data_IF_339944466124
#
_entry.id   IF_339944466124
#
_cell.length_a   1.000
_cell.length_b   1.000
_cell.length_c   1.000
_cell.angle_alpha   90.00
_cell.angle_beta   90.00
_cell.angle_gamma   90.00
#
_symmetry.space_group_name_H-M   'P 1'
#
loop_
_entity.id
_entity.type
_entity.pdbx_description
1 polymer ?
#
# COMPACT_ATOMS: atom_id res chain seq x y z
N UNK A 1 -29.63 -0.56 -7.36
CA UNK A 1 -28.63 0.22 -8.42
C UNK A 1 -27.77 -0.90 -8.25
N UNK A 2 -27.47 -1.88 -9.25
CA UNK A 2 -25.96 -2.70 -9.16
C UNK A 2 -24.59 -1.52 -8.93
N UNK A 3 -23.96 -1.51 -7.95
CA UNK A 3 -22.65 -0.18 -8.06
C UNK A 3 -21.92 -0.38 -9.27
N UNK A 4 -21.15 0.46 -9.96
CA UNK A 4 -20.49 0.30 -10.93
C UNK A 4 -19.10 -0.65 -10.59
N UNK A 5 -18.83 -1.58 -11.04
CA UNK A 5 -17.95 -2.50 -10.42
C UNK A 5 -16.24 -1.81 -10.81
N UNK A 6 -15.90 -1.07 -9.89
CA UNK A 6 -14.63 -0.12 -9.44
C UNK A 6 -13.47 -1.01 -9.58
N UNK A 7 -12.42 -1.20 -10.56
CA UNK A 7 -11.45 -1.90 -10.48
C UNK A 7 -10.74 -1.69 -9.29
N UNK A 8 -10.75 -3.17 -8.58
CA UNK A 8 -9.99 -2.89 -7.18
C UNK A 8 -9.64 -4.19 -6.69
N UNK A 9 -8.74 -4.08 -6.18
CA UNK A 9 -8.20 -5.51 -5.05
C UNK A 9 -7.69 -4.88 -3.92
N UNK A 10 -7.85 -6.20 -3.19
CA UNK A 10 -7.60 -6.54 -1.85
C UNK A 10 -6.30 -6.86 -1.53
N UNK A 11 -5.44 -6.50 -0.95
CA UNK A 11 -3.90 -7.26 -0.50
C UNK A 11 -3.92 -6.81 0.54
N UNK A 12 -3.39 -7.89 1.20
CA UNK A 12 -3.17 -7.89 3.08
C UNK A 12 -1.18 -8.11 3.04
N UNK A 13 -0.63 -7.65 3.72
CA UNK A 13 0.45 -7.91 4.53
C UNK A 13 0.68 -7.96 5.77
N UNK A 14 1.31 -9.09 6.00
CA UNK A 14 1.97 -9.62 7.55
C UNK A 14 3.37 -9.44 8.40
N UNK A 15 3.55 -9.26 9.35
CA UNK A 15 4.99 -9.27 9.42
C UNK A 15 4.97 -9.34 11.32
N UNK A 16 5.07 -10.34 11.82
CA UNK A 16 4.76 -10.90 13.51
C UNK A 16 3.37 -11.00 13.34
N UNK A 17 3.13 -10.18 14.33
CA UNK A 17 1.70 -9.81 14.93
C UNK A 17 0.94 -8.45 14.11
N UNK A 18 1.43 -7.40 13.64
CA UNK A 18 0.79 -6.85 12.73
C UNK A 18 0.46 -7.08 11.17
N UNK A 19 -0.85 -6.49 10.91
CA UNK A 19 -1.41 -6.90 9.65
C UNK A 19 -1.77 -5.65 9.22
N UNK A 20 -1.26 -5.28 7.86
CA UNK A 20 -1.28 -4.42 6.82
C UNK A 20 -2.70 -5.03 5.70
N UNK A 21 -3.82 -3.62 6.31
CA UNK A 21 -4.47 -4.32 4.65
C UNK A 21 -5.02 -3.11 3.83
N UNK A 22 -5.21 -3.19 2.58
CA UNK A 22 -5.62 -2.13 1.55
C UNK A 22 -6.46 -2.47 0.29
N UNK A 23 -7.72 -1.47 0.20
CA UNK A 23 -7.93 -1.98 -1.23
C UNK A 23 -7.82 -1.12 -2.04
N UNK A 24 -6.65 -1.73 -2.89
CA UNK A 24 -5.88 -0.67 -4.30
C UNK A 24 -7.28 -0.47 -5.25
N UNK A 25 -7.28 0.61 -5.31
CA UNK A 25 -8.37 1.34 -6.49
C UNK A 25 -7.50 1.90 -7.74
N UNK A 26 -8.19 2.45 -8.57
CA UNK A 26 -7.59 3.36 -9.75
C UNK A 26 -8.11 4.42 -9.45
N UNK A 27 -6.79 5.19 -9.03
CA UNK A 27 -6.88 6.83 -8.45
C UNK A 27 -5.62 7.75 -8.75
N UNK A 28 -5.73 8.93 -7.81
CA UNK A 28 -4.76 10.07 -8.28
C UNK A 28 -3.75 9.79 -7.60
N UNK A 29 -2.78 8.80 -6.62
CA UNK A 29 -1.68 8.60 -5.98
C UNK A 29 -1.72 8.86 -4.59
N UNK A 30 -2.80 8.80 -4.07
CA UNK A 30 -2.74 8.96 -2.46
C UNK A 30 -2.65 7.90 -1.80
N UNK A 31 -1.51 7.89 -1.26
CA UNK A 31 -1.03 6.60 -0.48
C UNK A 31 -1.42 6.95 1.13
N UNK A 32 -2.12 6.59 1.93
CA UNK A 32 -2.79 6.98 3.14
C UNK A 32 -2.53 5.69 4.29
N UNK A 33 -2.16 5.94 5.69
CA UNK A 33 -1.80 4.94 6.52
C UNK A 33 -2.29 5.33 7.80
N UNK A 34 -3.87 4.38 8.15
CA UNK A 34 -4.73 4.76 8.71
C UNK A 34 -5.24 6.43 8.95
N UNK A 35 -5.30 6.81 7.53
CA UNK A 35 -5.52 7.88 7.27
C UNK A 35 -4.54 9.18 7.44
N UNK A 36 -3.50 8.95 7.65
CA UNK A 36 -1.83 10.21 7.12
C UNK A 36 -1.34 9.61 6.36
N UNK A 37 -1.57 10.68 5.62
CA UNK A 37 -0.23 10.66 4.72
C UNK A 37 1.26 9.56 4.76
N UNK A 38 1.67 8.87 4.27
CA UNK A 38 3.06 8.18 4.03
C UNK A 38 4.17 8.73 4.66
N UNK A 39 4.33 9.99 4.32
CA UNK A 39 5.53 11.10 4.72
C UNK A 39 5.46 11.26 6.25
N UNK A 40 4.43 10.91 6.70
CA UNK A 40 4.04 11.87 8.12
C UNK A 40 3.58 10.41 9.27
N UNK A 41 4.43 9.06 8.63
CA UNK A 41 4.60 7.99 9.53
C UNK A 41 5.90 8.05 10.74
N UNK A 42 5.23 7.88 12.04
CA UNK A 42 6.04 7.44 12.86
C UNK A 42 6.45 6.20 13.21
N UNK A 43 7.67 5.85 13.32
CA UNK A 43 9.08 6.73 14.07
C UNK A 43 9.57 7.07 12.55
N UNK A 44 10.21 8.45 12.77
CA UNK A 44 10.84 8.69 11.69
C UNK A 44 11.94 8.50 10.97
N UNK A 45 12.67 7.48 11.99
CA UNK A 45 13.76 6.38 11.76
C UNK A 45 13.56 5.59 10.54
N UNK A 46 12.16 5.05 11.10
CA UNK A 46 12.08 4.31 10.07
C UNK A 46 10.80 4.52 8.85
N UNK A 47 10.88 5.66 8.61
CA UNK A 47 10.13 6.40 7.35
C UNK A 47 10.43 6.03 6.25
N UNK A 48 11.64 5.60 5.77
CA UNK A 48 12.40 5.32 4.83
C UNK A 48 12.38 3.69 4.35
N UNK A 49 12.44 3.46 5.38
CA UNK A 49 11.80 1.28 4.87
C UNK A 49 10.40 1.14 3.98
N UNK A 50 9.09 2.35 4.78
CA UNK A 50 8.14 2.65 4.28
C UNK A 50 8.18 2.87 2.73
N UNK A 51 8.88 3.79 2.29
CA UNK A 51 9.36 4.28 1.24
C UNK A 51 9.71 3.43 0.38
N UNK A 52 10.77 2.62 0.69
CA UNK A 52 11.45 1.70 -0.03
C UNK A 52 10.66 1.44 -1.31
N UNK A 53 9.59 0.49 -1.33
CA UNK A 53 9.16 0.01 -2.46
C UNK A 53 8.42 1.29 -3.70
N UNK A 54 8.39 2.39 -2.97
CA UNK A 54 8.09 3.39 -4.20
C UNK A 54 9.25 4.10 -4.32
N UNK A 55 10.50 4.52 -3.96
CA UNK A 55 11.80 4.32 -4.47
C UNK A 55 12.23 3.53 -5.44
N UNK A 56 12.25 2.29 -5.07
CA UNK A 56 12.61 1.37 -6.19
C UNK A 56 11.98 1.51 -7.17
N UNK A 57 10.49 1.07 -6.96
CA UNK A 57 9.80 0.95 -8.76
C UNK A 57 9.35 2.59 -9.25
N UNK A 58 10.10 3.73 -8.98
CA UNK A 58 10.04 5.11 -9.08
C UNK A 58 8.53 5.50 -8.85
N UNK A 59 8.10 6.59 -8.72
CA UNK A 59 7.17 7.26 -8.51
C UNK A 59 6.05 7.09 -9.62
N UNK A 60 6.24 6.80 -10.47
CA UNK A 60 5.60 6.82 -11.80
C UNK A 60 4.62 6.09 -11.89
N UNK A 61 5.07 4.68 -11.11
CA UNK A 61 4.38 3.37 -11.62
C UNK A 61 2.85 3.75 -10.43
N UNK A 62 3.35 4.19 -9.36
CA UNK A 62 2.15 4.58 -8.54
C UNK A 62 1.19 5.58 -8.71
N UNK A 63 1.36 6.38 -10.07
CA UNK A 63 0.36 7.68 -10.26
C UNK A 63 -1.34 7.48 -10.68
N UNK A 64 -1.40 5.89 -10.78
CA UNK A 64 -2.54 5.28 -11.27
C UNK A 64 -3.36 4.55 -10.45
N UNK A 65 -3.01 4.84 -9.66
CA UNK A 65 -3.20 3.93 -8.39
C UNK A 65 -3.52 4.71 -6.52
N UNK A 66 -4.70 4.39 -6.17
CA UNK A 66 -5.51 4.81 -4.76
C UNK A 66 -4.82 3.57 -3.71
N UNK A 67 -3.85 3.96 -2.49
CA UNK A 67 -3.87 2.95 -1.42
C UNK A 67 -3.98 3.62 -0.25
N UNK A 68 -5.71 3.35 0.11
CA UNK A 68 -5.91 3.50 1.83
C UNK A 68 -5.02 2.43 2.23
N UNK A 69 -4.17 2.24 3.33
CA UNK A 69 -3.41 1.25 3.80
C UNK A 69 -4.61 1.20 5.46
N UNK A 70 -5.03 0.03 5.87
CA UNK A 70 -4.89 0.32 7.74
C UNK A 70 -4.29 -0.84 7.72
N UNK A 71 -3.62 -0.44 9.22
CA UNK A 71 -2.72 -1.13 9.58
C UNK A 71 -3.08 -1.34 11.22
N UNK A 72 -3.09 -2.73 12.22
CA UNK A 72 -3.81 -3.26 13.46
C UNK A 72 -2.85 -4.54 14.04
N UNK A 73 -2.23 -4.21 14.94
CA UNK A 73 -1.68 -4.96 15.94
C UNK A 73 -0.07 -5.21 15.93
N UNK A 74 0.60 -5.69 16.91
CA UNK A 74 1.86 -5.58 17.06
C UNK A 74 2.43 -4.53 17.19
N UNK A 75 4.00 -3.69 17.15
CA UNK A 75 4.47 -2.75 17.09
C UNK A 75 5.10 -1.81 15.81
N UNK A 76 5.73 -0.99 16.42
CA UNK A 76 5.80 0.23 15.19
C UNK A 76 6.74 -0.49 13.70
N UNK A 77 8.03 -0.68 14.66
CA UNK A 77 8.31 -1.97 13.22
C UNK A 77 8.49 -2.72 12.51
N UNK A 78 7.48 -3.77 13.25
CA UNK A 78 6.39 -5.08 12.73
C UNK A 78 5.34 -4.32 11.84
N UNK A 79 4.69 -3.07 12.21
CA UNK A 79 3.81 -2.37 11.68
C UNK A 79 4.54 -1.59 9.95
N UNK A 80 5.32 -1.16 9.99
CA UNK A 80 6.55 -0.58 9.14
C UNK A 80 6.66 -1.28 8.32
N UNK A 81 7.35 -2.55 8.57
CA UNK A 81 7.38 -3.68 7.54
C UNK A 81 6.21 -4.71 6.87
N UNK A 82 5.36 -4.93 7.86
CA UNK A 82 3.60 -4.92 7.38
C UNK A 82 3.59 -4.35 5.81
N UNK A 83 3.38 -2.49 6.28
CA UNK A 83 3.34 -1.61 5.13
C UNK A 83 4.08 -1.69 3.94
N UNK A 84 5.28 -1.68 4.04
CA UNK A 84 6.49 -1.91 2.94
C UNK A 84 6.23 -3.24 2.06
N UNK A 85 5.66 -4.30 2.84
CA UNK A 85 5.52 -5.45 2.11
C UNK A 85 4.22 -5.63 1.42
N UNK A 86 2.89 -5.09 1.96
CA UNK A 86 2.14 -4.72 1.51
C UNK A 86 1.51 -4.02 0.19
N UNK A 87 2.62 -2.31 0.35
CA UNK A 87 2.64 -1.75 -0.73
C UNK A 87 3.18 -2.32 -2.16
N UNK A 88 4.24 -3.37 -1.79
CA UNK A 88 4.80 -3.86 -3.07
C UNK A 88 3.77 -5.41 -3.37
N UNK A 89 3.41 -5.67 -2.87
CA UNK A 89 2.23 -6.65 -3.21
C UNK A 89 1.09 -6.19 -3.88
N UNK A 90 0.44 -5.00 -2.82
CA UNK A 90 -1.16 -4.25 -3.99
C UNK A 90 0.00 -3.75 -5.06
N UNK A 91 0.86 -3.54 -5.42
CA UNK A 91 1.05 -2.86 -7.03
C UNK A 91 1.37 -3.87 -7.45
N UNK A 92 1.87 -5.09 -7.33
CA UNK A 92 2.11 -6.19 -8.32
C UNK A 92 0.54 -7.19 -8.82
N UNK A 93 -0.50 -7.01 -7.54
CA UNK A 93 -1.29 -7.54 -7.81
C UNK A 93 -2.37 -6.68 -8.41
N UNK A 94 -2.88 -5.17 -8.68
CA UNK A 94 -3.20 -4.47 -9.41
C UNK A 94 -2.52 -4.36 -10.71
N UNK A 95 -1.23 -4.45 -11.00
CA UNK A 95 -0.65 -4.88 -12.07
C UNK A 95 -1.09 -5.92 -12.43
N UNK A 96 -0.96 -7.42 -12.85
CA UNK A 96 -1.58 -8.53 -12.95
C UNK A 96 -3.17 -8.46 -13.07
N UNK A 97 -3.84 -7.50 -12.54
CA UNK A 97 -4.97 -7.92 -12.94
C UNK A 97 -5.45 -6.84 -14.01
N UNK A 98 -4.83 -5.80 -14.09
CA UNK A 98 -5.28 -4.61 -14.91
C UNK A 98 -4.42 -4.41 -15.88
N UNK A 99 -3.27 -4.84 -15.88
CA UNK A 99 -2.59 -4.38 -16.86
C UNK A 99 -1.84 -5.69 -17.26
N UNK A 100 -1.79 -5.67 -18.56
CA UNK A 100 -1.14 -7.18 -18.79
C UNK A 100 0.58 -7.16 -18.86
N UNK A 101 1.23 -8.46 -18.43
CA UNK A 101 2.02 -8.63 -18.43
C UNK A 101 2.67 -9.08 -20.12
N UNK A 102 3.89 -7.74 -20.06
CA UNK A 102 4.78 -7.81 -21.40
C UNK A 102 6.06 -8.38 -20.89
#
# INVERSE_FOLDING_TARGET
>A
MAAAKTKSVQCFGKKKMAVAVTHCKKGRRLIKINGVPIELVQPEILQYKAFEPILLLGRHRFAGVDMPICVEGGGHTSQIYAICQLIAKALVAFYQKYVDEQ
#
